data_IF_322735875771
#
_entry.id   IF_322735875771
#
_cell.length_a   1.000
_cell.length_b   1.000
_cell.length_c   1.000
_cell.angle_alpha   90.00
_cell.angle_beta   90.00
_cell.angle_gamma   90.00
#
_symmetry.space_group_name_H-M   'P 1'
#
loop_
_entity.id
_entity.type
_entity.pdbx_description
1 polymer ?
#
# COMPACT_ATOMS: atom_id res chain seq x y z
N UNK A 1 -25.11 35.23 15.34
CA UNK A 1 -24.46 35.29 16.41
C UNK A 1 -22.86 35.42 15.91
N UNK A 2 -22.41 36.73 15.87
CA UNK A 2 -20.63 36.41 15.03
C UNK A 2 -19.61 35.64 15.74
N UNK A 3 -18.69 35.46 15.34
CA UNK A 3 -17.62 36.39 14.37
C UNK A 3 -16.78 34.90 13.22
N UNK A 4 -16.43 36.11 12.70
CA UNK A 4 -15.26 35.93 11.42
C UNK A 4 -14.08 34.93 11.37
N UNK A 5 -13.68 34.61 10.67
CA UNK A 5 -12.61 34.43 9.70
C UNK A 5 -12.00 33.73 8.77
N UNK A 6 -11.58 34.67 7.88
CA UNK A 6 -11.08 33.98 6.36
C UNK A 6 -9.66 33.38 6.71
N UNK A 7 -9.05 32.58 5.92
CA UNK A 7 -8.15 32.45 5.49
C UNK A 7 -7.63 31.64 3.79
N UNK A 8 -7.36 32.97 3.04
CA UNK A 8 -6.84 32.68 1.75
C UNK A 8 -5.97 32.26 1.91
N UNK A 9 -5.52 31.39 1.20
CA UNK A 9 -4.12 31.08 0.85
C UNK A 9 -3.27 29.77 1.64
N UNK A 10 -3.37 28.87 1.03
CA UNK A 10 -2.78 27.71 1.60
C UNK A 10 -2.47 27.11 0.13
N UNK A 11 -1.49 27.72 -0.66
CA UNK A 11 -0.38 26.14 -1.31
C UNK A 11 0.28 25.41 -0.31
N UNK A 12 -0.20 24.27 -0.19
CA UNK A 12 0.70 23.16 0.30
C UNK A 12 1.22 22.01 -0.76
N UNK A 13 2.62 21.81 -0.60
CA UNK A 13 3.24 20.60 -1.45
C UNK A 13 3.75 19.27 -0.12
N UNK A 14 3.35 18.63 -1.05
CA UNK A 14 3.63 17.34 -1.28
C UNK A 14 3.44 15.91 0.02
N UNK A 15 2.14 14.80 -0.44
CA UNK A 15 2.09 13.55 0.48
C UNK A 15 2.34 13.27 2.00
N UNK A 16 1.92 14.53 2.71
CA UNK A 16 1.67 13.94 4.16
C UNK A 16 -0.37 14.21 4.63
N UNK A 17 -0.77 14.21 3.71
CA UNK A 17 -2.21 13.99 3.50
C UNK A 17 -3.10 12.49 3.68
N UNK A 18 -2.54 11.57 3.56
CA UNK A 18 -2.93 10.46 2.91
C UNK A 18 -3.81 9.56 4.24
N UNK A 19 -3.14 9.82 5.46
CA UNK A 19 -3.47 8.82 5.97
C UNK A 19 -4.67 9.61 7.32
N UNK A 20 -4.81 11.35 7.45
CA UNK A 20 -5.62 11.93 7.95
C UNK A 20 -6.89 12.30 7.16
N UNK A 21 -6.75 12.05 6.03
CA UNK A 21 -7.87 12.16 4.47
C UNK A 21 -9.18 10.98 5.27
N UNK A 22 -8.51 9.85 5.06
CA UNK A 22 -9.37 8.87 5.67
C UNK A 22 -10.47 8.72 6.69
N UNK A 23 -10.09 9.66 7.69
CA UNK A 23 -11.25 9.39 9.13
C UNK A 23 -12.00 11.18 8.70
N UNK A 24 -11.31 11.75 8.25
CA UNK A 24 -12.17 13.01 8.32
C UNK A 24 -13.18 13.20 7.47
N UNK A 25 -12.81 12.68 6.12
CA UNK A 25 -13.82 12.33 4.98
C UNK A 25 -15.17 11.28 5.03
N UNK A 26 -15.06 10.52 6.26
CA UNK A 26 -16.71 9.54 5.99
C UNK A 26 -17.40 10.47 7.03
N UNK A 27 -17.22 11.06 7.77
CA UNK A 27 -18.73 11.42 8.36
C UNK A 27 -19.48 12.81 7.52
N UNK A 28 -18.45 13.92 7.17
CA UNK A 28 -19.25 14.78 5.98
C UNK A 28 -20.04 14.73 4.89
N UNK A 29 -19.49 13.84 3.82
CA UNK A 29 -20.22 13.21 3.05
C UNK A 29 -21.65 12.33 3.32
N UNK A 30 -21.72 11.92 4.35
CA UNK A 30 -23.53 11.29 5.06
C UNK A 30 -24.05 12.17 4.66
N UNK A 31 -23.61 13.64 5.70
CA UNK A 31 -24.64 14.57 5.54
C UNK A 31 -24.79 15.57 4.38
N UNK A 32 -23.92 15.72 3.56
CA UNK A 32 -24.43 16.70 2.31
C UNK A 32 -25.30 15.60 1.13
N UNK A 33 -25.82 14.58 1.55
CA UNK A 33 -26.62 13.43 0.55
C UNK A 33 -27.83 13.24 0.90
N UNK A 34 -28.58 14.32 1.18
CA UNK A 34 -29.93 14.78 1.09
C UNK A 34 -30.32 14.96 -0.15
N UNK A 35 -30.62 13.75 -1.39
CA UNK A 35 -31.02 14.14 -2.63
C UNK A 35 -32.09 14.77 -2.94
N UNK A 36 -31.99 15.78 -3.88
CA UNK A 36 -33.90 16.27 -4.26
C UNK A 36 -34.52 16.07 -5.29
N UNK A 37 -33.56 15.46 -5.98
CA UNK A 37 -34.30 14.42 -7.32
C UNK A 37 -33.41 13.66 -8.23
N UNK A 38 -34.08 12.62 -8.63
CA UNK A 38 -33.35 11.48 -9.40
C UNK A 38 -31.98 11.72 -9.87
N UNK A 39 -32.01 12.58 -10.65
CA UNK A 39 -30.43 12.76 -11.50
C UNK A 39 -29.28 13.09 -10.61
N UNK A 40 -29.84 13.41 -9.67
CA UNK A 40 -28.69 13.79 -8.83
C UNK A 40 -28.56 12.74 -8.06
N UNK A 41 -28.73 11.45 -7.97
CA UNK A 41 -28.61 10.03 -7.40
C UNK A 41 -27.99 9.62 -8.10
N UNK A 42 -27.75 9.25 -9.27
CA UNK A 42 -27.18 8.99 -10.86
C UNK A 42 -25.85 9.42 -10.61
N UNK A 43 -25.97 10.77 -10.83
CA UNK A 43 -24.32 11.15 -10.49
C UNK A 43 -23.44 10.99 -9.47
N UNK A 44 -24.43 10.74 -8.08
CA UNK A 44 -23.68 10.38 -6.80
C UNK A 44 -22.74 9.22 -7.17
N UNK A 45 -24.29 8.40 -7.61
CA UNK A 45 -23.43 6.03 -7.68
C UNK A 45 -22.86 6.19 -8.58
N UNK A 46 -22.11 7.02 -9.91
CA UNK A 46 -20.99 7.36 -10.73
C UNK A 46 -19.73 7.73 -9.89
N UNK A 47 -20.23 9.04 -8.89
CA UNK A 47 -18.65 9.83 -8.24
C UNK A 47 -18.14 8.55 -7.06
N UNK A 48 -19.08 7.94 -6.76
CA UNK A 48 -18.97 7.04 -6.29
C UNK A 48 -18.16 5.42 -6.52
N UNK A 49 -19.02 5.37 -7.64
CA UNK A 49 -18.06 4.05 -8.21
C UNK A 49 -16.64 4.45 -8.66
N UNK A 50 -16.31 5.38 -8.96
CA UNK A 50 -14.91 5.72 -9.36
C UNK A 50 -14.24 6.09 -8.17
N UNK A 51 -14.31 5.94 -7.11
CA UNK A 51 -13.72 6.64 -5.56
C UNK A 51 -13.18 4.78 -5.32
N UNK A 52 -13.88 3.92 -5.64
CA UNK A 52 -12.89 2.76 -5.03
C UNK A 52 -11.16 2.46 -4.86
N UNK A 53 -10.71 2.84 -3.45
CA UNK A 53 -9.48 2.68 -3.75
C UNK A 53 -9.09 1.31 -3.57
N UNK A 54 -7.91 0.81 -4.35
CA UNK A 54 -7.03 0.07 -4.54
C UNK A 54 -6.29 0.49 -2.88
N UNK A 55 -7.08 -0.70 -2.01
CA UNK A 55 -6.45 -0.94 -1.09
C UNK A 55 -4.74 -1.91 -0.86
N UNK A 56 -4.10 -0.37 -0.22
CA UNK A 56 -2.88 -0.98 0.18
C UNK A 56 -2.70 -2.41 0.93
N UNK A 57 -3.33 -3.30 0.69
CA UNK A 57 -3.17 -4.27 1.50
C UNK A 57 -1.60 -5.14 1.80
N UNK A 58 -0.67 -4.70 2.55
CA UNK A 58 0.37 -5.44 2.84
C UNK A 58 0.64 -6.48 2.20
N UNK A 59 -0.36 -7.64 2.10
CA UNK A 59 -0.71 -9.35 1.60
C UNK A 59 -1.63 -9.26 1.01
N UNK A 60 -1.87 -9.76 -0.16
CA UNK A 60 -2.72 -10.22 -1.65
C UNK A 60 -3.05 -11.50 -1.54
N UNK A 61 -3.71 -12.31 -1.40
CA UNK A 61 -4.32 -13.52 -1.90
C UNK A 61 -4.50 -13.55 -3.47
N UNK A 62 -4.12 -14.52 -4.28
CA UNK A 62 -4.30 -14.44 -5.55
C UNK A 62 -4.94 -15.71 -5.65
N UNK A 63 -6.36 -16.24 -6.55
CA UNK A 63 -7.04 -17.09 -6.54
C UNK A 63 -5.71 -18.47 -7.24
N UNK A 64 -6.38 -19.77 -6.78
CA UNK A 64 -5.55 -21.11 -7.07
C UNK A 64 -5.83 -21.31 -8.46
N UNK A 65 -4.65 -21.21 -9.25
CA UNK A 65 -4.46 -21.50 -10.62
C UNK A 65 -3.53 -22.51 -10.83
N UNK A 66 -3.84 -23.64 -11.32
CA UNK A 66 -3.18 -25.04 -11.45
C UNK A 66 -2.19 -24.74 -12.84
N UNK A 67 -0.78 -25.02 -11.81
CA UNK A 67 0.52 -24.88 -12.52
C UNK A 67 0.59 -26.66 -13.50
N UNK A 68 0.40 -26.86 -14.46
CA UNK A 68 0.80 -28.35 -14.98
C UNK A 68 1.85 -28.69 -15.25
N UNK A 69 2.11 -29.67 -15.45
CA UNK A 69 3.80 -30.48 -15.75
C UNK A 69 3.56 -32.16 -15.51
N UNK A 70 3.51 -32.48 -17.24
CA UNK A 70 3.30 -34.12 -17.81
C UNK A 70 1.68 -34.59 -17.13
N UNK A 71 0.83 -33.56 -17.27
CA UNK A 71 -0.83 -33.82 -16.85
C UNK A 71 -1.19 -34.16 -15.45
N UNK A 72 -0.13 -33.55 -14.59
CA UNK A 72 -0.41 -33.50 -12.89
C UNK A 72 -0.08 -32.08 -12.26
N UNK A 73 -0.96 -31.78 -11.74
CA UNK A 73 -0.54 -30.42 -10.77
C UNK A 73 0.37 -30.17 -10.35
N UNK A 74 1.11 -29.28 -10.46
CA UNK A 74 2.92 -29.36 -9.94
C UNK A 74 2.37 -28.14 -8.49
N UNK A 75 2.01 -26.74 -8.96
CA UNK A 75 1.79 -25.61 -8.10
C UNK A 75 1.02 -24.65 -8.95
N UNK A 76 1.00 -23.72 -8.83
CA UNK A 76 0.26 -22.53 -9.04
C UNK A 76 1.11 -21.60 -10.03
N UNK A 77 -0.14 -20.86 -11.01
CA UNK A 77 0.45 -20.78 -12.27
C UNK A 77 -0.21 -18.57 -12.33
N UNK A 78 1.16 -18.32 -11.90
CA UNK A 78 1.04 -16.71 -11.68
C UNK A 78 0.22 -15.85 -12.85
N UNK A 79 0.39 -14.59 -12.83
CA UNK A 79 0.06 -14.04 -13.62
C UNK A 79 0.46 -13.51 -15.02
N UNK A 80 2.07 -13.81 -14.55
CA UNK A 80 3.27 -13.66 -15.78
C UNK A 80 2.92 -14.79 -16.42
N UNK A 81 1.99 -15.93 -16.09
CA UNK A 81 1.92 -17.11 -16.92
C UNK A 81 3.05 -18.65 -16.78
N UNK A 82 4.21 -18.19 -15.52
CA UNK A 82 5.36 -18.71 -14.92
C UNK A 82 4.12 -19.65 -13.82
N UNK A 83 4.77 -21.23 -13.75
CA UNK A 83 4.61 -22.28 -13.13
C UNK A 83 5.39 -22.08 -12.06
N UNK A 84 5.08 -21.63 -11.07
CA UNK A 84 5.74 -21.87 -9.07
C UNK A 84 5.46 -23.56 -8.61
N UNK A 85 6.52 -24.30 -8.10
CA UNK A 85 6.06 -25.80 -7.68
C UNK A 85 5.40 -25.23 -5.86
N UNK A 86 4.22 -26.28 -5.68
CA UNK A 86 3.79 -25.69 -4.19
C UNK A 86 4.88 -25.57 -3.00
N UNK A 87 4.86 -24.91 -2.36
CA UNK A 87 5.68 -24.42 -1.29
C UNK A 87 6.93 -23.79 -1.88
N UNK A 88 6.63 -23.47 -2.85
CA UNK A 88 8.04 -22.64 -3.45
C UNK A 88 7.80 -20.98 -3.25
N UNK A 89 8.68 -20.16 -2.70
CA UNK A 89 8.79 -18.81 -2.49
C UNK A 89 9.61 -17.78 -3.69
N UNK A 90 9.13 -16.67 -4.06
CA UNK A 90 9.91 -16.18 -5.17
C UNK A 90 9.82 -14.46 -4.75
N UNK A 91 10.90 -13.76 -5.22
CA UNK A 91 10.70 -11.99 -5.26
C UNK A 91 9.78 -11.48 -6.46
N UNK A 92 9.14 -11.19 -6.65
CA UNK A 92 8.97 -10.07 -7.83
C UNK A 92 9.49 -8.95 -7.86
N UNK A 93 9.77 -8.07 -9.08
CA UNK A 93 10.56 -7.04 -9.43
C UNK A 93 9.47 -5.75 -8.59
N UNK A 94 8.73 -5.75 -8.22
CA UNK A 94 7.67 -4.80 -7.27
C UNK A 94 8.05 -4.85 -6.20
N UNK A 95 9.32 -5.54 -5.09
CA UNK A 95 9.60 -6.26 -4.29
C UNK A 95 8.35 -6.89 -3.29
N UNK A 96 7.49 -7.71 -3.91
CA UNK A 96 6.63 -8.89 -2.96
C UNK A 96 7.31 -9.91 -2.67
N UNK A 97 7.71 -10.36 -1.37
CA UNK A 97 7.31 -11.97 -1.56
C UNK A 97 6.31 -13.00 -1.37
N UNK A 98 6.33 -13.79 -2.27
CA UNK A 98 5.32 -14.38 -3.17
C UNK A 98 5.68 -15.79 -2.65
N UNK A 99 4.67 -16.68 -2.25
CA UNK A 99 4.64 -17.98 -2.36
C UNK A 99 3.23 -19.14 -2.96
N UNK A 100 3.29 -19.63 -3.03
CA UNK A 100 2.21 -20.85 -3.57
C UNK A 100 2.10 -22.07 -2.55
N UNK A 101 0.69 -21.97 -2.59
CA UNK A 101 -0.08 -23.02 -1.40
C UNK A 101 -1.03 -23.40 -2.14
N UNK A 102 -1.70 -24.32 -1.64
CA UNK A 102 -2.83 -25.13 -2.22
C UNK A 102 -3.91 -24.07 -2.47
N UNK A 103 -4.01 -23.12 -1.24
CA UNK A 103 -5.35 -22.42 -1.86
C UNK A 103 -4.86 -21.00 -2.61
N UNK A 104 -4.02 -21.16 -3.13
CA UNK A 104 -3.39 -19.71 -4.58
C UNK A 104 -1.83 -19.46 -3.87
N UNK A 105 -1.95 -18.17 -4.79
CA UNK A 105 -0.77 -17.35 -4.06
C UNK A 105 -0.74 -16.30 -3.32
N UNK A 106 0.16 -16.55 -2.29
CA UNK A 106 0.04 -15.18 -1.01
C UNK A 106 1.68 -14.49 -1.34
N UNK A 107 0.84 -13.10 -2.04
CA UNK A 107 2.37 -12.50 -1.99
C UNK A 107 2.22 -10.74 -0.86
N UNK A 108 3.29 -10.62 -0.54
CA UNK A 108 3.55 -9.85 0.70
C UNK A 108 4.57 -8.58 -0.24
N UNK A 109 4.07 -7.27 0.56
CA UNK A 109 5.76 -6.48 0.39
C UNK A 109 6.54 -7.03 1.25
N UNK A 110 7.82 -7.14 0.75
CA UNK A 110 9.32 -7.41 1.38
C UNK A 110 9.67 -6.51 1.96
N UNK A 111 9.08 -5.04 1.87
CA UNK A 111 9.36 -4.16 2.89
C UNK A 111 8.89 -3.68 3.43
N UNK A 112 9.25 -2.58 4.66
CA UNK A 112 8.96 -2.09 5.82
C UNK A 112 8.95 -0.43 5.20
N UNK A 113 7.83 0.18 5.34
CA UNK A 113 7.28 2.01 5.22
C UNK A 113 8.00 3.04 6.43
N UNK A 114 8.65 3.31 6.81
CA UNK A 114 9.28 4.04 7.76
C UNK A 114 7.62 5.47 8.21
N UNK A 115 6.88 5.12 8.94
CA UNK A 115 6.00 5.83 9.45
C UNK A 115 5.99 6.77 9.99
N UNK A 116 7.07 7.00 11.27
CA UNK A 116 7.41 8.25 12.32
C UNK A 116 8.59 8.73 11.81
N UNK A 117 9.51 9.67 11.53
CA UNK A 117 10.60 10.82 11.38
C UNK A 117 10.41 11.42 10.88
N UNK A 118 11.47 12.85 11.11
CA UNK A 118 11.40 14.07 11.21
C UNK A 118 11.08 14.00 9.73
N UNK A 119 9.66 14.34 9.57
CA UNK A 119 9.43 14.89 8.08
C UNK A 119 9.46 16.38 7.56
N UNK A 120 10.28 16.97 8.58
CA UNK A 120 10.51 18.75 8.05
C UNK A 120 11.54 18.38 7.53
N UNK A 121 13.10 18.10 8.43
CA UNK A 121 14.21 17.69 8.23
C UNK A 121 14.14 16.68 7.38
N UNK A 122 13.74 15.77 7.08
CA UNK A 122 13.97 14.71 6.45
C UNK A 122 13.54 13.86 5.76
N UNK A 123 13.39 13.36 4.74
CA UNK A 123 12.47 12.36 3.49
C UNK A 123 13.38 10.76 3.35
N UNK A 124 12.52 10.01 3.18
CA UNK A 124 12.45 8.50 2.63
C UNK A 124 12.69 8.24 1.22
N UNK A 125 13.37 7.65 1.16
CA UNK A 125 14.19 7.13 -0.86
C UNK A 125 14.04 5.63 -0.52
N UNK A 126 12.95 4.86 -1.24
CA UNK A 126 13.17 4.05 -1.68
C UNK A 126 14.04 3.57 -2.88
N UNK A 127 14.83 2.31 -2.04
CA UNK A 127 15.65 1.48 -3.20
C UNK A 127 14.87 0.19 -3.75
N UNK A 128 14.69 0.54 -4.59
CA UNK A 128 14.27 -0.72 -5.61
C UNK A 128 14.77 -2.04 -5.92
N UNK A 129 16.27 -1.71 -5.62
CA UNK A 129 17.45 -3.00 -5.84
C UNK A 129 17.61 -3.77 -4.51
N UNK A 130 17.52 -3.01 -3.52
CA UNK A 130 17.51 -3.60 -1.71
C UNK A 130 15.72 -4.17 -1.40
N UNK A 131 15.09 -3.39 -1.78
CA UNK A 131 13.94 -3.49 -1.50
C UNK A 131 13.49 -2.94 -0.11
N UNK A 132 13.93 -1.53 -0.17
CA UNK A 132 14.14 -0.87 1.42
C UNK A 132 14.37 0.35 1.11
N UNK A 133 13.71 1.36 2.35
CA UNK A 133 13.47 2.54 2.55
C UNK A 133 14.40 2.93 3.46
N UNK A 134 15.34 3.97 2.89
CA UNK A 134 16.46 4.67 3.88
C UNK A 134 15.27 6.52 4.22
N UNK A 135 15.83 6.86 5.08
CA UNK A 135 15.27 7.52 5.91
C UNK A 135 16.62 8.57 5.79
N UNK A 136 16.65 9.57 5.01
CA UNK A 136 18.63 11.07 5.06
C UNK A 136 17.99 12.26 5.24
N UNK A 137 18.54 12.94 5.87
CA UNK A 137 18.41 14.80 5.60
C UNK A 137 18.10 15.12 4.42
N UNK A 138 17.18 16.42 4.37
CA UNK A 138 16.94 16.70 2.97
C UNK A 138 17.89 17.65 2.11
N UNK A 139 18.99 18.24 3.63
CA UNK A 139 19.92 18.55 3.13
C UNK A 139 20.98 18.38 2.42
N UNK A 140 21.60 16.89 3.24
CA UNK A 140 22.39 15.69 2.90
C UNK A 140 22.06 14.62 2.99
N UNK A 141 21.95 14.12 1.69
CA UNK A 141 21.51 12.55 1.67
C UNK A 141 22.16 11.43 2.15
N UNK A 142 23.88 11.75 2.59
CA UNK A 142 24.52 11.44 2.49
C UNK A 142 24.47 11.28 4.64
N UNK A 143 23.36 11.63 5.21
CA UNK A 143 23.40 11.49 6.58
C UNK A 143 21.98 11.13 6.64
N UNK A 144 21.87 9.63 7.18
CA UNK A 144 20.87 9.16 7.62
C UNK A 144 19.92 9.59 8.84
N UNK A 145 18.37 9.52 9.06
CA UNK A 145 18.09 9.85 9.94
C UNK A 145 17.29 9.21 10.92
N UNK A 146 17.05 9.71 12.42
CA UNK A 146 16.43 8.33 13.08
C UNK A 146 14.95 8.38 12.20
N UNK A 147 14.56 7.52 12.44
CA UNK A 147 13.32 6.50 12.70
C UNK A 147 12.51 6.15 13.87
N UNK A 148 11.74 6.12 14.36
CA UNK A 148 11.01 5.82 15.23
C UNK A 148 10.06 4.40 15.44
N UNK A 149 9.22 4.50 14.10
CA UNK A 149 8.15 3.37 13.93
C UNK A 149 8.53 3.18 11.98
N UNK A 150 8.35 1.93 12.16
CA UNK A 150 8.18 1.57 11.00
C UNK A 150 7.30 0.40 10.23
N UNK A 151 6.34 0.43 9.04
CA UNK A 151 5.13 -0.72 9.23
C UNK A 151 5.19 -1.58 7.92
N UNK A 152 4.83 -2.64 7.98
CA UNK A 152 5.31 -3.79 7.14
C UNK A 152 4.70 -5.14 7.29
N UNK A 153 4.40 -5.74 6.01
CA UNK A 153 3.67 -7.40 6.23
C UNK A 153 4.66 -8.25 7.12
N UNK A 154 3.70 -8.75 8.32
CA UNK A 154 4.70 -9.75 8.69
C UNK A 154 5.40 -10.90 8.26
N UNK A 155 6.63 -10.68 7.70
CA UNK A 155 6.87 -12.15 6.88
C UNK A 155 7.56 -12.97 8.15
N UNK A 156 6.78 -14.16 8.12
CA UNK A 156 7.37 -15.37 8.94
C UNK A 156 8.78 -15.55 8.54
N UNK A 157 9.79 -14.88 8.98
CA UNK A 157 11.25 -15.09 8.55
C UNK A 157 11.83 -16.64 8.90
N UNK A 158 11.55 -17.43 7.98
CA UNK A 158 12.04 -18.99 8.18
C UNK A 158 14.06 -18.59 8.09
N UNK A 159 14.17 -18.19 9.08
CA UNK A 159 15.53 -18.66 9.00
C UNK A 159 16.61 -17.73 8.41
N UNK A 160 16.43 -16.67 8.59
CA UNK A 160 18.41 -15.99 8.65
C UNK A 160 18.51 -14.82 10.26
N UNK A 161 19.61 -16.51 10.80
CA UNK A 161 19.94 -15.74 11.71
C UNK A 161 20.53 -14.20 12.32
N UNK A 162 20.01 -14.01 13.39
CA UNK A 162 20.94 -13.74 14.50
C UNK A 162 21.82 -14.32 14.53
N UNK A 163 23.11 -13.63 14.46
CA UNK A 163 24.39 -14.23 14.73
C UNK A 163 25.21 -13.21 14.95
#
# INVERSE_FOLDING_TARGET
MQLQSNCNGMLFPDKEHRALAQRLQRTDCVNLLRPRNSSTILACLLALAVVMPLSDASCTLMPFKPGMSNGVVVGCLDEEGKVHEFHSSWRTDDCNDCSCYRTGISCCTSYMTPVNYDKEKCESIFNKETCSYKVVEKDDHSKECPVHSWVGAAVLLHSQRFQ
#
